data_IF_991463870565
#
_entry.id   IF_991463870565
#
_cell.length_a   1.000
_cell.length_b   1.000
_cell.length_c   1.000
_cell.angle_alpha   90.00
_cell.angle_beta   90.00
_cell.angle_gamma   90.00
#
_symmetry.space_group_name_H-M   'P 1'
#
loop_
_entity.id
_entity.type
_entity.pdbx_description
1 polymer ?
#
# COMPACT_ATOMS: atom_id res chain seq x y z
N UNK A 1 23.18 -14.87 -25.33
CA UNK A 1 22.32 -13.87 -24.39
C UNK A 1 22.10 -12.87 -25.01
N UNK A 2 20.77 -12.92 -24.54
CA UNK A 2 20.03 -12.33 -24.81
C UNK A 2 20.02 -11.21 -24.49
N UNK A 3 20.15 -9.90 -24.46
CA UNK A 3 20.19 -8.55 -23.82
C UNK A 3 19.16 -8.15 -23.18
N UNK A 4 19.17 -8.07 -21.85
CA UNK A 4 17.98 -7.88 -21.28
C UNK A 4 17.54 -6.73 -21.41
N UNK A 5 16.33 -6.43 -22.57
CA UNK A 5 15.29 -5.06 -22.72
C UNK A 5 15.33 -4.41 -21.32
N UNK A 6 15.96 -3.41 -21.21
CA UNK A 6 15.63 -2.09 -20.39
C UNK A 6 14.30 -1.95 -19.84
N UNK A 7 13.04 -2.77 -21.23
CA UNK A 7 11.78 -1.42 -21.61
C UNK A 7 11.08 -3.04 -20.98
N UNK A 8 11.35 -3.69 -19.95
CA UNK A 8 10.87 -4.79 -18.91
C UNK A 8 10.71 -4.89 -18.10
N UNK A 9 11.43 -3.90 -16.96
CA UNK A 9 11.56 -3.60 -15.45
C UNK A 9 10.00 -2.92 -14.97
N UNK A 10 9.23 -3.48 -14.48
CA UNK A 10 7.94 -3.63 -13.78
C UNK A 10 8.64 -2.65 -12.46
N UNK A 11 7.26 -1.80 -11.37
CA UNK A 11 7.71 -1.19 -10.56
C UNK A 11 6.55 -2.10 -9.78
N UNK A 12 6.46 -2.43 -8.65
CA UNK A 12 5.73 -3.51 -7.87
C UNK A 12 5.83 -2.31 -6.65
N UNK A 13 4.40 -1.49 -6.38
CA UNK A 13 4.19 -0.47 -5.20
C UNK A 13 3.42 -1.21 -4.38
N UNK A 14 3.71 -1.13 -3.06
CA UNK A 14 3.20 -2.28 -2.12
C UNK A 14 2.52 -1.42 -0.60
N UNK A 15 1.41 -0.39 -0.40
CA UNK A 15 1.17 0.31 1.02
C UNK A 15 0.72 -0.34 2.12
N UNK A 16 2.10 -1.01 2.92
CA UNK A 16 2.02 -1.81 4.08
C UNK A 16 1.87 -0.65 5.22
N UNK A 17 1.15 -0.93 6.40
CA UNK A 17 1.44 -1.31 7.31
C UNK A 17 2.40 -1.82 8.42
N UNK A 18 3.36 -1.80 8.62
CA UNK A 18 4.62 -3.14 9.08
C UNK A 18 3.94 -3.48 10.63
N UNK A 19 3.25 -3.08 11.41
CA UNK A 19 2.82 -3.33 12.41
C UNK A 19 1.75 -4.45 12.25
N UNK A 20 0.70 -4.06 10.95
CA UNK A 20 -0.10 -5.11 10.93
C UNK A 20 0.62 -6.40 10.59
N UNK A 21 1.77 -6.19 9.59
CA UNK A 21 2.77 -7.73 9.40
C UNK A 21 3.21 -7.95 10.09
N UNK A 22 3.54 -7.65 11.22
CA UNK A 22 4.14 -8.46 12.70
C UNK A 22 3.22 -8.76 13.45
N UNK A 23 1.64 -8.98 13.18
CA UNK A 23 0.06 -9.29 13.64
C UNK A 23 0.26 -11.21 12.99
N UNK A 24 1.27 -11.03 12.02
CA UNK A 24 0.61 -11.85 10.71
C UNK A 24 1.47 -13.67 11.40
N UNK A 25 0.34 -14.97 11.42
CA UNK A 25 1.33 -15.82 11.81
C UNK A 25 2.39 -16.08 11.13
N UNK A 26 2.95 -17.13 11.68
CA UNK A 26 4.60 -17.65 11.02
C UNK A 26 4.20 -17.77 9.30
N UNK A 27 3.33 -19.03 9.01
CA UNK A 27 3.25 -18.60 7.36
C UNK A 27 3.37 -17.83 7.28
N UNK A 28 2.40 -17.14 7.08
CA UNK A 28 1.88 -15.96 6.25
C UNK A 28 3.04 -14.66 6.60
N UNK A 29 3.93 -14.84 7.69
CA UNK A 29 5.45 -13.97 7.61
C UNK A 29 6.18 -14.86 6.55
N UNK A 30 6.40 -16.48 6.57
CA UNK A 30 7.58 -16.68 5.52
C UNK A 30 6.94 -16.32 4.43
N UNK A 31 5.60 -16.61 3.99
CA UNK A 31 4.83 -16.41 2.67
C UNK A 31 5.22 -14.78 2.31
N UNK A 32 4.99 -13.92 2.96
CA UNK A 32 5.36 -12.70 2.98
C UNK A 32 6.63 -12.23 2.45
N UNK A 33 7.40 -12.56 3.09
CA UNK A 33 8.96 -12.46 2.86
C UNK A 33 9.23 -13.49 1.59
N UNK A 34 9.16 -14.46 1.45
CA UNK A 34 9.66 -15.21 0.54
C UNK A 34 8.99 -14.00 -0.63
N UNK A 35 7.64 -13.99 -0.97
CA UNK A 35 7.19 -12.98 -1.96
C UNK A 35 8.06 -11.72 -2.07
N UNK A 36 8.19 -10.78 -1.18
CA UNK A 36 8.67 -9.47 -1.31
C UNK A 36 10.14 -9.81 -1.30
N UNK A 37 11.33 -10.80 -1.40
CA UNK A 37 12.42 -11.18 -2.01
C UNK A 37 12.13 -11.50 -3.46
N UNK A 38 11.50 -12.64 -3.70
CA UNK A 38 11.16 -12.98 -5.24
C UNK A 38 10.95 -11.29 -5.85
N UNK A 39 9.77 -10.38 -5.73
CA UNK A 39 10.01 -9.25 -6.36
C UNK A 39 10.99 -8.57 -6.15
N UNK A 40 11.57 -7.99 -5.29
CA UNK A 40 12.87 -7.61 -5.17
C UNK A 40 14.25 -7.97 -5.89
N UNK A 41 14.18 -9.30 -6.22
CA UNK A 41 14.84 -10.12 -7.03
C UNK A 41 14.64 -9.58 -9.05
N UNK A 42 13.40 -9.52 -8.91
CA UNK A 42 12.98 -9.79 -10.49
C UNK A 42 12.58 -8.72 -11.32
N UNK A 43 11.76 -7.53 -9.78
CA UNK A 43 11.09 -6.57 -10.29
C UNK A 43 11.82 -5.20 -9.70
N UNK A 44 10.71 -3.91 -9.58
CA UNK A 44 11.59 -2.79 -8.58
C UNK A 44 10.13 -2.86 -7.66
N UNK A 45 10.96 -3.12 -6.58
CA UNK A 45 9.92 -3.41 -5.71
C UNK A 45 9.91 -1.88 -4.73
N UNK A 46 8.59 -1.64 -4.45
CA UNK A 46 8.67 -0.13 -3.42
C UNK A 46 8.29 -0.29 -2.45
N UNK A 47 8.21 -0.22 -1.16
CA UNK A 47 6.99 0.11 -0.24
C UNK A 47 6.73 1.19 0.48
N UNK A 48 5.58 1.54 0.40
CA UNK A 48 4.93 2.90 0.90
C UNK A 48 4.78 2.40 2.81
N UNK A 49 4.69 3.19 3.15
CA UNK A 49 4.44 3.17 4.77
C UNK A 49 4.32 4.91 5.81
N UNK A 50 3.00 4.34 6.57
CA UNK A 50 3.34 5.46 7.34
C UNK A 50 4.13 5.25 8.74
N UNK A 51 4.91 4.28 9.10
CA UNK A 51 5.89 4.13 10.12
C UNK A 51 6.90 4.58 10.00
N UNK A 52 7.82 4.76 10.67
CA UNK A 52 8.93 5.36 11.00
C UNK A 52 10.17 4.92 10.19
N UNK A 53 10.88 5.23 9.65
CA UNK A 53 11.97 4.83 9.09
C UNK A 53 12.79 3.81 9.92
N UNK A 54 13.11 4.06 10.98
CA UNK A 54 13.46 3.39 12.51
C UNK A 54 12.72 2.07 12.32
N UNK A 55 11.64 2.17 12.44
CA UNK A 55 10.56 0.92 12.91
C UNK A 55 10.42 -0.03 11.29
N UNK A 56 10.63 0.65 9.96
CA UNK A 56 10.70 0.50 9.07
C UNK A 56 11.88 -0.65 8.57
N UNK A 57 12.93 -0.01 8.80
CA UNK A 57 14.43 -0.57 8.71
C UNK A 57 14.91 -1.77 9.66
N UNK A 58 14.03 -1.63 10.56
CA UNK A 58 13.83 -3.34 11.28
C UNK A 58 13.23 -4.13 10.87
N UNK A 59 11.76 -3.80 10.20
CA UNK A 59 10.73 -4.42 9.72
C UNK A 59 11.80 -5.22 8.25
N UNK A 60 12.84 -4.38 7.50
CA UNK A 60 13.15 -5.07 6.15
C UNK A 60 14.26 -5.69 6.51
N UNK A 61 15.21 -5.64 7.86
CA UNK A 61 16.38 -6.99 8.08
C UNK A 61 15.53 -8.15 8.96
N UNK A 62 14.42 -8.00 9.74
CA UNK A 62 13.32 -9.18 9.67
C UNK A 62 12.77 -9.61 8.88
N UNK A 63 12.58 -9.03 7.77
CA UNK A 63 12.02 -10.07 6.86
C UNK A 63 13.20 -10.10 5.83
N UNK A 64 14.72 -9.77 5.83
CA UNK A 64 15.57 -9.89 5.05
C UNK A 64 15.12 -9.33 3.66
N UNK A 65 14.37 -8.37 3.53
CA UNK A 65 14.60 -7.51 2.39
C UNK A 65 15.54 -6.41 2.11
N UNK A 66 16.41 -6.99 0.81
CA UNK A 66 17.54 -6.27 0.45
C UNK A 66 18.00 -5.49 -0.91
N UNK A 67 16.85 -5.23 -1.55
CA UNK A 67 16.78 -4.38 -2.43
C UNK A 67 15.47 -3.52 -2.30
N UNK A 68 15.40 -3.13 -3.34
CA UNK A 68 13.75 -1.85 -3.48
C UNK A 68 14.33 -0.49 -3.08
N UNK A 69 12.99 0.13 -3.23
CA UNK A 69 12.82 1.22 -2.63
C UNK A 69 11.68 1.36 -1.05
N UNK A 70 12.37 2.26 -0.29
CA UNK A 70 11.19 2.06 0.80
C UNK A 70 10.86 3.58 0.68
N UNK A 71 9.65 4.43 1.22
CA UNK A 71 9.28 5.29 1.06
C UNK A 71 8.33 5.61 2.43
N UNK A 72 9.31 6.41 3.86
CA UNK A 72 8.52 5.92 5.05
C UNK A 72 8.28 7.38 5.54
N UNK A 73 7.39 7.35 6.70
CA UNK A 73 6.77 8.62 7.23
C UNK A 73 5.96 9.59 6.70
N UNK A 74 4.73 8.65 5.77
CA UNK A 74 4.19 9.22 4.95
C UNK A 74 4.34 10.09 3.51
N UNK A 75 5.60 9.72 3.53
CA UNK A 75 6.27 10.41 1.94
C UNK A 75 7.66 11.18 2.64
N UNK A 76 7.61 11.57 3.55
CA UNK A 76 8.60 12.49 3.93
C UNK A 76 10.34 12.03 3.87
N UNK A 77 10.13 10.44 3.79
CA UNK A 77 11.80 9.92 3.42
C UNK A 77 11.39 8.97 1.96
N UNK A 78 12.55 9.15 1.40
CA UNK A 78 13.05 8.23 0.71
C UNK A 78 13.73 7.35 0.40
N UNK A 79 14.23 6.12 0.69
CA UNK A 79 15.56 5.19 0.76
C UNK A 79 15.88 4.26 -0.51
N UNK A 80 16.85 4.02 -0.35
CA UNK A 80 17.38 3.14 -1.43
C UNK A 80 17.71 1.66 -0.52
N UNK A 81 16.79 0.54 -0.01
CA UNK A 81 17.24 -0.66 0.61
C UNK A 81 18.75 -1.15 0.61
N UNK A 82 19.18 -1.08 -0.61
CA UNK A 82 20.20 -2.04 -0.93
C UNK A 82 21.34 -0.99 -0.30
N UNK A 83 21.69 -0.15 -0.59
CA UNK A 83 22.76 1.37 -0.32
C UNK A 83 22.50 1.87 1.04
N UNK A 84 21.20 1.69 1.66
CA UNK A 84 20.88 2.76 2.83
C UNK A 84 20.80 3.88 3.05
N UNK A 85 20.82 4.12 1.47
CA UNK A 85 21.22 6.06 1.40
C UNK A 85 19.78 6.36 1.01
N UNK A 86 19.72 7.86 1.68
CA UNK A 86 18.40 8.68 1.82
C UNK A 86 18.48 8.85 0.59
N UNK A 87 17.81 9.27 -0.30
CA UNK A 87 17.67 9.95 -1.70
C UNK A 87 17.35 10.86 -1.59
N UNK A 88 15.50 11.26 -0.96
CA UNK A 88 15.08 12.71 -0.98
C UNK A 88 14.38 12.20 0.89
N UNK A 89 13.83 13.44 1.51
CA UNK A 89 13.93 13.76 2.77
C UNK A 89 12.82 15.39 2.16
N UNK A 90 11.88 15.41 3.70
CA UNK A 90 11.20 16.33 3.67
C UNK A 90 10.94 16.63 5.37
N UNK A 91 11.13 18.03 5.55
CA UNK A 91 10.91 18.07 7.12
C UNK A 91 9.88 19.24 7.30
N UNK A 92 9.21 18.88 8.57
CA UNK A 92 8.44 20.04 9.23
C UNK A 92 9.68 20.82 9.20
N UNK A 93 8.50 22.27 9.25
CA UNK A 93 9.10 23.74 9.84
C UNK A 93 9.47 23.52 11.61
N UNK A 94 10.35 24.04 12.27
CA UNK A 94 10.52 24.31 13.37
C UNK A 94 8.98 24.95 14.23
N UNK A 95 8.98 26.02 13.74
CA UNK A 95 7.65 27.09 13.93
C UNK A 95 6.11 26.30 13.99
N UNK A 96 6.30 25.60 13.16
CA UNK A 96 5.03 24.39 12.84
C UNK A 96 4.77 23.74 13.82
N UNK A 97 6.37 22.85 14.05
CA UNK A 97 6.16 22.00 15.02
C UNK A 97 5.83 22.31 16.14
N UNK A 98 6.80 23.48 16.69
CA UNK A 98 6.22 23.62 18.33
C UNK A 98 5.19 23.95 18.65
N UNK A 99 4.46 25.17 17.34
CA UNK A 99 2.98 25.31 17.38
C UNK A 99 2.02 23.86 17.66
N UNK A 100 1.92 22.87 16.70
CA UNK A 100 1.29 21.78 16.87
C UNK A 100 1.78 21.33 18.32
N UNK A 101 3.06 21.13 19.06
CA UNK A 101 3.06 20.11 20.56
C UNK A 101 2.55 21.04 21.31
N UNK A 102 2.46 23.01 21.29
CA UNK A 102 1.60 23.41 22.14
C UNK A 102 0.31 23.08 21.91
N UNK A 103 -0.54 23.52 21.40
CA UNK A 103 -2.06 23.01 20.97
C UNK A 103 -2.38 21.71 21.49
N UNK A 104 -0.92 20.26 21.11
CA UNK A 104 -1.10 19.01 21.71
C UNK A 104 -1.68 19.01 23.20
N UNK A 105 -0.67 19.74 24.04
CA UNK A 105 -0.37 19.98 25.31
C UNK A 105 -1.74 20.69 25.53
N UNK A 106 -2.25 21.92 25.12
CA UNK A 106 -3.90 22.32 25.63
C UNK A 106 -4.88 21.79 25.60
N UNK A 107 -4.87 20.94 24.27
CA UNK A 107 -5.34 19.98 24.07
C UNK A 107 -5.90 18.79 24.82
N UNK A 108 -4.58 18.83 26.02
CA UNK A 108 -4.27 17.50 26.36
C UNK A 108 -4.10 15.79 25.30
N UNK A 109 -3.84 16.38 24.77
CA UNK A 109 -3.63 15.33 23.60
C UNK A 109 -1.92 14.91 23.58
N UNK A 110 -1.62 13.55 23.64
CA UNK A 110 -0.20 12.98 23.61
C UNK A 110 0.11 12.99 22.09
N UNK A 111 1.08 12.99 22.17
CA UNK A 111 2.43 12.73 20.49
C UNK A 111 3.56 12.61 20.68
N UNK A 112 4.11 12.21 19.91
CA UNK A 112 5.63 11.60 19.17
C UNK A 112 6.00 12.69 18.19
N UNK A 113 7.07 13.03 18.47
CA UNK A 113 8.13 13.36 17.42
C UNK A 113 9.23 12.92 16.51
N UNK A 114 9.09 12.52 15.43
CA UNK A 114 9.78 11.58 14.48
C UNK A 114 10.62 12.82 14.19
N UNK A 115 11.66 12.33 14.18
CA UNK A 115 13.53 13.02 13.46
C UNK A 115 14.43 12.05 12.47
N UNK A 116 14.81 12.83 12.01
CA UNK A 116 16.34 12.75 10.84
C UNK A 116 17.08 11.29 11.55
N UNK A 117 17.58 11.80 12.44
CA UNK A 117 18.41 11.14 13.49
C UNK A 117 17.74 9.20 14.11
N UNK A 118 16.90 8.89 13.24
CA UNK A 118 16.17 7.60 13.43
C UNK A 118 15.42 7.63 15.45
N UNK A 119 15.21 8.50 15.69
CA UNK A 119 15.36 8.90 17.21
C UNK A 119 13.60 9.17 17.39
N UNK A 120 12.38 8.53 17.80
CA UNK A 120 10.85 8.94 18.11
C UNK A 120 10.87 9.50 19.53
N UNK A 121 10.84 10.79 19.72
CA UNK A 121 10.08 11.32 20.85
C UNK A 121 9.32 11.61 21.21
N UNK A 122 8.34 10.28 22.48
CA UNK A 122 7.28 10.59 22.83
C UNK A 122 6.50 11.87 23.80
N UNK A 123 6.14 12.25 23.95
CA UNK A 123 5.23 12.80 24.94
C UNK A 123 3.98 12.47 25.75
N UNK A 124 4.42 11.88 27.00
CA UNK A 124 3.35 11.52 28.33
C UNK A 124 2.90 10.02 27.77
N UNK A 125 3.53 9.06 27.16
CA UNK A 125 3.18 8.05 26.91
C UNK A 125 3.37 6.89 27.49
N UNK A 126 2.09 6.15 28.88
CA UNK A 126 2.92 5.25 29.65
C UNK A 126 2.41 4.01 28.73
N UNK A 127 2.51 3.05 29.95
CA UNK A 127 2.51 1.61 29.41
C UNK A 127 0.93 1.20 29.30
N UNK A 128 -0.05 1.72 29.98
CA UNK A 128 -1.51 1.93 30.06
C UNK A 128 -1.92 2.22 28.67
N UNK A 129 -1.77 3.45 28.09
CA UNK A 129 -2.01 3.52 26.81
C UNK A 129 -1.83 3.07 26.06
N UNK A 130 -0.42 2.80 25.63
CA UNK A 130 0.03 1.57 24.59
C UNK A 130 -0.33 -0.15 24.68
N UNK A 131 -1.04 -0.44 25.88
CA UNK A 131 -2.04 -1.67 26.14
C UNK A 131 -3.25 -1.49 25.69
N UNK A 132 -3.96 -0.03 26.27
CA UNK A 132 -4.79 -0.29 25.55
C UNK A 132 -4.94 0.07 24.04
N UNK A 133 -4.26 1.09 23.55
CA UNK A 133 -3.96 0.70 21.44
C UNK A 133 -3.41 -0.32 21.17
N UNK A 134 -3.27 -1.57 21.33
CA UNK A 134 -2.05 -2.52 21.22
C UNK A 134 -2.10 -2.48 19.37
N UNK A 135 -1.09 -3.05 19.51
CA UNK A 135 -0.65 -3.36 17.81
C UNK A 135 0.24 -1.95 17.52
N UNK A 136 -1.05 -0.84 17.36
CA UNK A 136 -0.97 0.52 16.85
C UNK A 136 0.61 1.33 17.48
N UNK A 137 0.51 0.97 19.00
CA UNK A 137 1.66 1.93 19.71
C UNK A 137 2.50 1.14 20.20
N UNK A 138 2.66 -0.55 20.18
CA UNK A 138 3.29 -1.31 20.60
C UNK A 138 4.71 -1.32 20.41
N UNK A 139 5.04 -0.46 19.03
CA UNK A 139 6.58 0.02 18.97
C UNK A 139 6.81 1.19 20.32
N UNK A 140 6.29 1.52 20.61
CA UNK A 140 6.46 2.83 21.73
C UNK A 140 6.91 2.10 23.03
N UNK A 141 6.73 0.65 23.39
CA UNK A 141 7.38 -0.07 24.31
C UNK A 141 8.86 0.37 24.50
N UNK A 142 9.73 -0.22 23.65
CA UNK A 142 10.89 -0.05 23.38
C UNK A 142 11.64 1.38 23.22
N UNK A 143 11.02 2.47 23.20
CA UNK A 143 11.34 3.67 23.18
C UNK A 143 11.97 4.14 24.74
N UNK A 144 12.63 4.93 24.74
CA UNK A 144 13.38 6.02 26.00
C UNK A 144 11.44 6.58 26.37
N UNK A 145 10.94 6.50 27.27
CA UNK A 145 9.81 6.57 27.60
C UNK A 145 10.08 8.41 28.37
N UNK A 146 9.47 9.27 28.27
CA UNK A 146 9.29 10.61 28.98
C UNK A 146 10.88 11.11 28.24
N UNK A 147 11.10 11.75 26.99
CA UNK A 147 11.91 12.44 26.82
C UNK A 147 11.91 13.44 26.49
N UNK A 148 10.39 13.98 26.24
CA UNK A 148 9.33 15.12 26.72
C UNK A 148 8.81 15.47 27.77
N UNK A 149 9.31 15.70 28.43
CA UNK A 149 8.78 16.08 29.70
C UNK A 149 8.00 17.69 29.92
N UNK A 150 8.46 18.20 29.39
CA UNK A 150 7.77 20.06 29.38
C UNK A 150 8.49 21.09 28.00
N UNK A 151 7.97 22.07 27.63
CA UNK A 151 8.42 22.75 27.20
C UNK A 151 9.34 22.95 26.01
N UNK A 152 10.30 23.24 27.73
CA UNK A 152 12.09 23.67 27.55
C UNK A 152 12.78 22.34 26.68
N UNK A 153 12.10 20.74 27.20
CA UNK A 153 12.86 19.87 26.47
C UNK A 153 12.45 19.39 25.19
N UNK A 154 10.42 19.84 24.77
CA UNK A 154 10.38 20.00 23.50
C UNK A 154 10.93 21.39 22.27
N UNK A 155 11.09 21.98 23.12
CA UNK A 155 11.65 23.23 22.59
C UNK A 155 13.09 23.05 21.42
N UNK A 156 13.92 22.13 23.11
CA UNK A 156 15.51 21.65 22.66
C UNK A 156 15.36 20.94 21.70
N UNK A 157 14.49 19.67 21.58
CA UNK A 157 14.46 18.54 20.85
C UNK A 157 14.08 19.17 19.32
N UNK A 158 13.57 20.27 19.62
CA UNK A 158 12.76 20.41 17.77
C UNK A 158 14.05 21.91 17.10
N UNK A 159 14.75 22.44 17.83
CA UNK A 159 16.22 22.73 17.63
C UNK A 159 17.19 22.27 17.44
N UNK A 160 17.39 21.01 18.16
CA UNK A 160 18.54 20.25 17.80
C UNK A 160 18.41 19.26 16.55
N UNK A 161 17.06 19.02 16.67
CA UNK A 161 16.79 18.00 15.14
C UNK A 161 16.30 18.50 13.94
N UNK A 162 16.27 17.77 13.07
CA UNK A 162 15.26 17.64 11.76
C UNK A 162 14.25 16.88 11.69
N UNK A 163 12.99 17.58 11.75
CA UNK A 163 12.09 16.68 12.20
C UNK A 163 11.11 16.15 10.92
N UNK A 164 10.99 14.89 10.84
CA UNK A 164 10.61 13.77 9.87
C UNK A 164 8.78 14.39 9.53
N UNK A 165 7.74 13.95 10.73
CA UNK A 165 6.98 13.59 11.28
C UNK A 165 6.78 13.86 12.73
N UNK A 166 5.57 14.07 13.12
CA UNK A 166 4.53 14.13 14.62
C UNK A 166 3.60 13.22 14.48
N UNK A 167 3.38 12.25 15.41
CA UNK A 167 2.23 11.51 15.20
C UNK A 167 1.66 11.96 16.70
N UNK A 168 0.08 12.59 16.53
CA UNK A 168 -0.83 12.60 17.60
C UNK A 168 -2.05 11.65 17.27
N UNK A 169 -1.94 11.11 19.12
CA UNK A 169 -3.14 9.90 19.53
C UNK A 169 -4.07 10.45 19.83
N UNK A 170 -4.97 10.15 19.62
CA UNK A 170 -6.53 10.09 20.22
C UNK A 170 -7.41 9.18 20.83
N UNK A 171 -7.47 9.43 22.45
CA UNK A 171 -7.54 8.51 23.11
C UNK A 171 -9.17 8.37 23.20
N UNK A 172 -10.11 9.15 22.62
CA UNK A 172 -11.67 9.25 22.80
C UNK A 172 -12.21 7.64 22.51
N UNK A 173 -13.29 7.53 23.53
CA UNK A 173 -13.90 6.14 23.03
C UNK A 173 -14.76 5.81 22.09
N UNK A 174 -15.72 7.03 21.76
CA UNK A 174 -16.74 6.90 20.53
C UNK A 174 -15.82 7.21 19.34
N UNK A 175 -15.83 6.44 18.20
CA UNK A 175 -15.28 7.45 16.63
C UNK A 175 -15.66 8.80 16.31
N UNK A 176 -17.05 9.11 16.80
CA UNK A 176 -17.27 10.15 16.29
C UNK A 176 -16.44 11.43 17.15
N UNK A 177 -16.29 11.21 18.38
CA UNK A 177 -15.92 12.25 19.18
C UNK A 177 -14.35 12.20 18.22
N UNK A 178 -13.34 11.03 18.32
CA UNK A 178 -12.15 11.25 17.90
C UNK A 178 -12.23 11.98 16.45
N UNK A 179 -13.05 11.49 15.50
CA UNK A 179 -13.36 12.45 13.82
C UNK A 179 -13.39 13.56 14.52
N UNK A 180 -14.26 13.96 15.02
CA UNK A 180 -14.37 15.87 15.29
C UNK A 180 -13.38 16.31 15.79
N UNK A 181 -12.61 15.26 16.87
CA UNK A 181 -11.15 16.19 17.47
C UNK A 181 -10.21 16.37 16.33
N UNK A 182 -9.71 15.20 15.88
CA UNK A 182 -8.74 14.94 14.83
C UNK A 182 -9.42 16.69 13.81
N UNK A 183 -10.26 16.19 13.36
CA UNK A 183 -11.00 17.72 12.20
C UNK A 183 -10.70 18.74 12.77
N UNK A 184 -11.10 19.20 13.98
CA UNK A 184 -10.92 20.17 14.61
C UNK A 184 -9.32 20.69 14.79
N UNK A 185 -8.39 19.87 15.21
CA UNK A 185 -6.92 19.84 15.46
C UNK A 185 -6.57 19.97 14.16
N UNK A 186 -6.50 19.19 13.01
CA UNK A 186 -6.43 19.87 11.71
C UNK A 186 -6.77 21.37 11.25
N UNK A 187 -8.17 21.46 11.56
CA UNK A 187 -8.81 23.31 11.03
C UNK A 187 -7.91 24.32 11.61
N UNK A 188 -7.60 23.61 13.33
CA UNK A 188 -6.21 24.82 13.68
C UNK A 188 -5.14 25.43 13.08
N UNK A 189 -5.05 24.03 13.04
CA UNK A 189 -3.10 23.70 11.98
C UNK A 189 -3.22 23.84 10.86
N UNK A 190 -4.14 23.99 9.99
CA UNK A 190 -4.42 24.37 8.50
C UNK A 190 -4.62 25.87 8.60
N UNK A 191 -4.65 26.64 9.64
CA UNK A 191 -5.04 28.20 9.45
C UNK A 191 -3.36 29.04 9.57
N UNK A 192 -2.64 27.90 9.75
CA UNK A 192 -0.98 28.66 10.30
C UNK A 192 0.25 27.99 9.05
N UNK A 193 -0.26 27.12 8.86
CA UNK A 193 0.57 26.22 7.69
C UNK A 193 0.26 25.38 7.27
N UNK A 194 0.33 25.11 5.57
CA UNK A 194 0.02 23.88 5.11
C UNK A 194 1.00 22.67 5.36
N UNK A 195 0.64 21.62 5.71
CA UNK A 195 0.95 20.48 6.22
C UNK A 195 0.25 18.90 5.37
N UNK A 196 1.01 17.86 5.70
CA UNK A 196 0.04 16.93 4.91
C UNK A 196 -0.41 16.34 5.97
N UNK A 197 -1.61 15.73 6.17
CA UNK A 197 -2.29 14.98 7.20
C UNK A 197 -2.72 13.76 7.13
N UNK A 198 -2.32 12.25 7.30
CA UNK A 198 -2.69 11.07 7.17
C UNK A 198 -3.48 10.86 8.74
N UNK A 199 -4.74 10.02 8.79
CA UNK A 199 -5.48 9.60 9.42
C UNK A 199 -5.44 7.89 9.40
N UNK A 200 -5.21 7.13 10.44
CA UNK A 200 -5.22 6.02 10.42
C UNK A 200 -5.32 5.45 12.09
N UNK A 201 -6.57 4.91 11.99
CA UNK A 201 -7.03 4.05 13.00
C UNK A 201 -7.35 5.51 14.36
N UNK A 202 -6.58 5.48 15.29
CA UNK A 202 -6.62 6.25 16.48
C UNK A 202 -5.77 7.33 16.16
N UNK A 203 -4.69 7.42 15.32
CA UNK A 203 -3.14 8.53 15.20
C UNK A 203 -3.83 8.98 14.25
N UNK A 204 -3.56 10.75 14.12
CA UNK A 204 -3.40 11.43 13.04
C UNK A 204 -1.56 11.39 13.09
N UNK A 205 -1.11 11.34 11.76
CA UNK A 205 -0.03 11.53 11.37
C UNK A 205 0.27 12.94 10.26
N UNK A 206 1.26 13.74 11.02
CA UNK A 206 1.20 15.13 10.72
C UNK A 206 3.22 15.28 10.30
N UNK A 207 3.01 15.36 8.54
CA UNK A 207 4.34 16.07 7.68
C UNK A 207 4.36 17.12 6.79
N UNK A 208 5.66 17.49 6.34
CA UNK A 208 5.57 18.85 5.43
C UNK A 208 4.43 18.34 4.21
N UNK A 209 3.50 19.36 3.83
CA UNK A 209 2.54 19.70 2.27
C UNK A 209 2.98 19.00 1.79
N UNK A 210 4.90 18.90 1.50
CA UNK A 210 5.28 18.14 0.07
C UNK A 210 5.40 16.80 0.37
N UNK A 211 5.42 16.66 1.37
CA UNK A 211 5.99 14.85 1.74
C UNK A 211 4.80 13.82 1.57
N UNK A 212 4.41 13.74 0.45
CA UNK A 212 2.97 12.60 0.06
C UNK A 212 3.68 11.89 -0.37
N UNK A 213 3.42 10.35 0.21
CA UNK A 213 3.56 8.83 -0.87
C UNK A 213 3.44 9.40 -2.49
N UNK A 214 2.25 9.84 -2.86
CA UNK A 214 1.89 9.91 -3.74
C UNK A 214 3.42 11.01 -4.73
N UNK A 215 3.88 12.27 -4.04
CA UNK A 215 5.10 12.98 -4.86
C UNK A 215 6.29 12.50 -4.64
N UNK A 216 6.75 11.69 -3.46
CA UNK A 216 7.60 10.73 -3.32
C UNK A 216 7.89 9.52 -4.59
N UNK A 217 6.81 9.59 -4.87
CA UNK A 217 7.11 8.00 -6.28
C UNK A 217 7.27 8.86 -7.13
N UNK A 218 6.57 10.34 -7.55
CA UNK A 218 7.00 10.40 -8.60
C UNK A 218 8.42 11.13 -8.85
N UNK A 219 8.72 11.53 -7.87
CA UNK A 219 10.31 12.16 -7.93
C UNK A 219 10.97 10.90 -8.10
N UNK A 220 10.95 9.49 -7.19
CA UNK A 220 11.76 8.22 -7.49
C UNK A 220 11.51 7.74 -8.86
N UNK A 221 9.98 7.88 -9.78
CA UNK A 221 10.30 7.11 -10.68
C UNK A 221 11.13 8.02 -11.79
N UNK A 222 10.89 9.79 -11.51
CA UNK A 222 11.82 10.36 -12.64
C UNK A 222 13.44 10.10 -12.40
N UNK A 223 13.77 9.39 -11.44
CA UNK A 223 14.78 9.02 -11.07
C UNK A 223 15.22 7.91 -11.70
N UNK A 224 14.71 6.95 -11.46
CA UNK A 224 14.65 5.74 -11.86
C UNK A 224 14.28 5.65 -13.21
N UNK A 225 13.76 6.65 -14.38
CA UNK A 225 13.39 6.13 -15.41
C UNK A 225 12.21 5.32 -15.83
N UNK A 226 10.99 5.46 -14.83
CA UNK A 226 10.13 4.92 -14.77
C UNK A 226 8.97 5.54 -14.96
N UNK A 227 7.91 5.16 -15.93
CA UNK A 227 6.57 5.71 -16.12
C UNK A 227 5.53 4.88 -15.15
N UNK A 228 5.18 6.00 -14.62
CA UNK A 228 3.74 5.71 -13.61
C UNK A 228 2.57 4.53 -14.05
N UNK A 229 2.17 5.20 -15.34
CA UNK A 229 1.49 5.22 -15.88
C UNK A 229 1.02 3.57 -17.32
N UNK A 230 2.92 3.23 -17.00
CA UNK A 230 2.83 2.37 -18.22
C UNK A 230 3.73 0.97 -17.21
N UNK A 231 4.39 1.26 -16.51
CA UNK A 231 5.28 0.26 -15.97
C UNK A 231 5.18 -0.76 -14.46
N UNK A 232 3.86 0.02 -13.71
CA UNK A 232 3.13 -0.17 -12.19
C UNK A 232 2.52 -1.04 -12.19
N UNK A 233 2.33 -1.45 -11.40
CA UNK A 233 1.23 -2.31 -10.29
C UNK A 233 1.06 -1.76 -8.47
N UNK A 234 0.10 -1.04 -8.24
CA UNK A 234 0.19 -0.62 -7.09
C UNK A 234 -1.34 -1.22 -6.53
N UNK A 235 -0.46 -1.84 -5.32
CA UNK A 235 -1.20 -2.40 -4.05
C UNK A 235 -1.74 -1.88 -2.94
N UNK A 236 -2.80 -1.67 -2.49
CA UNK A 236 -3.00 -0.90 -1.57
C UNK A 236 -3.59 -1.99 -0.90
N UNK A 237 -2.91 -2.67 0.38
CA UNK A 237 -3.31 -3.71 1.10
C UNK A 237 -3.82 -2.83 2.54
N UNK A 238 -2.78 -2.57 3.31
CA UNK A 238 -3.12 -1.95 4.48
C UNK A 238 -3.67 -0.65 4.69
N UNK A 239 -3.44 -0.10 3.74
CA UNK A 239 -3.30 1.70 3.49
C UNK A 239 -4.06 1.83 2.07
N UNK A 240 -4.05 3.27 2.07
CA UNK A 240 -4.73 3.46 1.16
C UNK A 240 -4.15 5.19 0.34
N UNK A 241 -3.21 4.70 -0.81
CA UNK A 241 -3.09 6.46 -1.56
C UNK A 241 -4.09 6.08 -2.99
N UNK A 242 -4.74 6.78 -3.05
CA UNK A 242 -5.52 7.90 -3.69
C UNK A 242 -5.22 8.00 -5.12
N UNK A 243 -4.26 8.79 -5.15
CA UNK A 243 -3.85 9.06 -6.25
C UNK A 243 -3.02 8.08 -7.47
N UNK A 244 -1.96 6.68 -6.52
CA UNK A 244 -1.61 6.12 -6.97
C UNK A 244 -2.28 5.08 -7.90
N UNK A 245 -3.44 4.67 -7.48
CA UNK A 245 -5.06 4.11 -7.67
C UNK A 245 -5.50 4.72 -9.35
N UNK A 246 -5.40 5.88 -9.19
CA UNK A 246 -5.57 6.80 -10.70
C UNK A 246 -4.32 6.81 -11.56
N UNK A 247 -3.25 6.61 -10.96
CA UNK A 247 -2.19 7.09 -12.17
C UNK A 247 -1.43 5.78 -12.14
N UNK A 248 -1.08 4.39 -11.74
CA UNK A 248 -0.50 2.89 -12.05
C UNK A 248 -1.30 2.56 -13.18
N UNK A 249 -0.51 1.52 -13.53
CA UNK A 249 -1.31 0.99 -15.23
C UNK A 249 -2.18 -0.15 -14.44
N UNK A 250 -1.71 -0.75 -13.77
CA UNK A 250 -2.58 -1.79 -12.47
C UNK A 250 -2.90 -1.03 -11.34
N UNK A 251 -3.96 -1.60 -10.48
CA UNK A 251 -4.19 -1.01 -9.03
C UNK A 251 -5.07 -2.20 -8.76
N UNK A 252 -4.49 -2.45 -7.55
CA UNK A 252 -5.45 -3.86 -6.71
C UNK A 252 -5.49 -3.16 -5.35
N UNK A 253 -6.91 -3.38 -4.79
CA UNK A 253 -7.18 -3.03 -2.88
C UNK A 253 -7.56 -4.22 -2.76
N UNK A 254 -7.35 -4.13 -1.28
CA UNK A 254 -8.16 -5.19 -0.27
C UNK A 254 -9.21 -4.22 -0.31
N UNK A 255 -9.92 -5.81 0.40
CA UNK A 255 -11.85 -5.57 0.81
C UNK A 255 -11.42 -4.59 1.99
N UNK A 256 -10.84 -4.84 3.28
CA UNK A 256 -10.38 -4.10 4.37
C UNK A 256 -10.17 -2.40 4.09
N UNK A 257 -9.10 -2.23 2.81
CA UNK A 257 -9.00 -0.74 2.38
C UNK A 257 -10.14 -0.68 1.84
N UNK A 258 -10.52 -1.22 0.19
CA UNK A 258 -11.91 -0.76 -0.14
C UNK A 258 -13.45 -0.49 1.06
N UNK A 259 -13.36 -0.78 1.78
CA UNK A 259 -14.86 -0.71 2.94
C UNK A 259 -14.35 0.80 3.77
N UNK A 260 -13.27 0.85 3.74
CA UNK A 260 -12.57 2.19 4.57
C UNK A 260 -12.81 3.41 3.37
N UNK A 261 -12.79 3.39 2.51
CA UNK A 261 -12.41 4.08 1.21
C UNK A 261 -14.06 4.72 0.24
N UNK A 262 -13.51 5.51 0.07
CA UNK A 262 -14.72 5.98 -1.48
C UNK A 262 -15.02 5.62 -2.59
N UNK A 263 -16.23 5.11 -3.16
CA UNK A 263 -16.63 4.57 -3.92
C UNK A 263 -16.35 4.76 -5.32
N UNK A 264 -15.88 5.75 -5.72
CA UNK A 264 -14.88 5.78 -6.85
C UNK A 264 -13.70 4.94 -7.42
N UNK A 265 -13.00 4.61 -6.46
CA UNK A 265 -11.46 4.24 -6.40
C UNK A 265 -12.11 2.57 -6.73
N UNK A 266 -12.79 2.14 -6.40
CA UNK A 266 -12.89 0.56 -6.85
C UNK A 266 -13.29 0.51 -8.43
N UNK A 267 -13.84 1.40 -9.40
CA UNK A 267 -14.14 1.40 -10.60
C UNK A 267 -12.88 1.32 -11.10
N UNK A 268 -11.59 1.88 -10.98
CA UNK A 268 -10.27 1.76 -11.62
C UNK A 268 -9.14 0.51 -10.90
N UNK A 269 -10.09 -0.02 -9.88
CA UNK A 269 -8.89 -0.79 -9.12
C UNK A 269 -9.91 -2.37 -8.90
N UNK A 270 -8.59 -3.73 -9.06
CA UNK A 270 -9.48 -4.76 -8.51
C UNK A 270 -9.33 -4.83 -7.29
N UNK A 271 -10.56 -5.79 -6.68
CA UNK A 271 -10.56 -5.99 -5.45
C UNK A 271 -9.50 -7.74 -5.16
N UNK A 272 -8.76 -7.50 -4.41
CA UNK A 272 -8.09 -8.26 -3.60
C UNK A 272 -9.19 -8.92 -2.70
N UNK A 273 -9.56 -10.41 -2.43
CA UNK A 273 -10.04 -10.85 -1.28
C UNK A 273 -9.87 -10.67 -0.14
N UNK A 274 -10.71 -10.81 1.06
CA UNK A 274 -10.16 -10.75 2.66
C UNK A 274 -9.47 -11.35 3.03
N UNK A 275 -8.96 -11.22 3.74
CA UNK A 275 -7.65 -12.14 4.94
C UNK A 275 -6.14 -11.39 4.72
N UNK A 276 -6.04 -11.79 5.85
CA UNK A 276 -4.54 -11.04 6.29
C UNK A 276 -3.74 -10.74 5.08
N UNK A 277 -3.30 -12.18 4.37
CA UNK A 277 -2.11 -11.91 3.27
C UNK A 277 -2.85 -12.32 2.28
N UNK A 278 -4.17 -12.64 1.62
CA UNK A 278 -4.86 -12.74 0.68
C UNK A 278 -4.03 -11.96 -0.26
N UNK A 279 -3.36 -10.96 -0.36
CA UNK A 279 -2.86 -9.77 -1.22
C UNK A 279 -1.61 -11.01 -1.74
N UNK A 280 -0.95 -11.68 -1.35
CA UNK A 280 0.14 -12.65 -1.95
C UNK A 280 -0.38 -13.79 -2.63
N UNK A 281 -1.88 -14.22 -2.05
CA UNK A 281 -2.49 -15.63 -3.44
C UNK A 281 -2.72 -14.64 -4.49
N UNK A 282 -3.14 -13.54 -4.46
CA UNK A 282 -3.82 -12.30 -5.31
C UNK A 282 -2.53 -12.24 -6.84
N UNK A 283 -1.24 -11.91 -6.00
CA UNK A 283 0.23 -11.59 -6.94
C UNK A 283 0.57 -12.83 -7.25
N UNK A 284 0.30 -13.81 -6.50
CA UNK A 284 1.15 -15.58 -7.72
C UNK A 284 -0.40 -15.91 -8.53
N UNK A 285 -1.80 -15.51 -8.21
CA UNK A 285 -2.47 -15.58 -9.22
C UNK A 285 -2.32 -14.82 -10.11
N UNK A 286 -2.06 -13.81 -10.36
CA UNK A 286 -1.68 -12.92 -11.42
C UNK A 286 0.08 -12.85 -11.59
N UNK A 287 0.80 -13.68 -11.48
CA UNK A 287 1.98 -13.43 -12.12
C UNK A 287 2.19 -13.31 -13.31
N UNK A 288 1.54 -13.85 -14.24
CA UNK A 288 2.07 -12.92 -15.60
C UNK A 288 1.89 -11.37 -15.66
N UNK A 289 1.28 -10.74 -14.21
CA UNK A 289 1.33 -9.27 -14.56
C UNK A 289 2.89 -8.98 -14.24
N UNK A 290 4.00 -9.44 -13.23
CA UNK A 290 5.16 -9.08 -12.61
C UNK A 290 6.43 -10.26 -12.70
N UNK A 291 6.19 -11.46 -13.10
CA UNK A 291 7.02 -12.37 -13.64
C UNK A 291 7.48 -12.33 -14.89
N UNK A 292 8.63 -12.34 -15.55
CA UNK A 292 9.00 -11.91 -16.73
C UNK A 292 8.76 -13.12 -17.43
N UNK A 293 8.69 -12.46 -18.71
CA UNK A 293 7.96 -13.59 -19.96
C UNK A 293 6.97 -14.88 -19.37
N UNK A 294 6.02 -14.72 -18.08
CA UNK A 294 4.99 -15.88 -18.56
C UNK A 294 3.72 -15.62 -18.91
N UNK A 295 3.88 -15.37 -20.54
CA UNK A 295 2.69 -15.68 -21.22
C UNK A 295 2.17 -16.99 -20.78
N UNK A 296 3.28 -18.00 -20.60
CA UNK A 296 2.28 -19.21 -20.05
C UNK A 296 1.32 -19.21 -19.32
N UNK A 297 2.02 -18.62 -18.30
CA UNK A 297 0.64 -18.59 -16.95
C UNK A 297 -0.47 -17.79 -17.74
N UNK A 298 -0.30 -16.27 -18.60
CA UNK A 298 -1.82 -16.14 -19.21
C UNK A 298 -2.28 -16.70 -20.32
N UNK A 299 -1.53 -17.73 -20.97
CA UNK A 299 -2.46 -18.46 -21.61
C UNK A 299 -2.90 -19.45 -20.76
N UNK A 300 -2.18 -20.33 -19.90
CA UNK A 300 -3.10 -21.07 -19.27
C UNK A 300 -4.52 -20.41 -18.72
N UNK A 301 -4.43 -18.85 -18.24
CA UNK A 301 -5.62 -18.57 -17.64
C UNK A 301 -6.63 -18.04 -18.27
N UNK A 302 -6.16 -17.63 -19.51
CA UNK A 302 -7.19 -17.60 -21.38
C UNK A 302 -7.96 -19.11 -21.19
N UNK A 303 -6.96 -20.13 -21.51
CA UNK A 303 -7.56 -21.57 -21.62
C UNK A 303 -8.81 -22.24 -20.86
N UNK A 304 -9.21 -21.21 -19.86
CA UNK A 304 -10.01 -21.82 -18.96
C UNK A 304 -11.31 -20.70 -18.80
N UNK A 305 -11.00 -19.66 -20.03
CA UNK A 305 -12.45 -19.14 -19.99
C UNK A 305 -13.39 -19.64 -21.64
N UNK A 306 -14.36 -19.53 -21.47
CA UNK A 306 -15.34 -19.78 -22.67
C UNK A 306 -16.11 -19.32 -23.02
N UNK A 307 -16.30 -19.59 -24.52
CA UNK A 307 -17.00 -18.24 -25.17
C UNK A 307 -17.74 -16.78 -24.79
N UNK A 308 -16.74 -16.55 -25.35
CA UNK A 308 -17.11 -14.93 -24.89
C UNK A 308 -17.68 -13.83 -25.58
N UNK A 309 -19.19 -13.06 -24.91
CA UNK A 309 -20.09 -12.52 -25.36
C UNK A 309 -19.24 -11.01 -25.70
N UNK A 310 -17.95 -11.07 -26.39
CA UNK A 310 -17.14 -9.57 -26.45
C UNK A 310 -18.02 -8.90 -27.62
N UNK A 311 -18.22 -7.65 -28.07
CA UNK A 311 -18.52 -6.77 -28.94
C UNK A 311 -17.44 -6.23 -29.43
N UNK A 312 -17.38 -6.44 -31.06
CA UNK A 312 -16.32 -5.85 -31.94
C UNK A 312 -15.58 -4.27 -31.35
N UNK A 313 -16.79 -3.49 -30.82
CA UNK A 313 -16.04 -2.33 -30.01
C UNK A 313 -14.50 -3.25 -28.69
N UNK A 314 -15.55 -4.13 -28.18
CA UNK A 314 -13.89 -4.59 -27.13
C UNK A 314 -13.16 -4.97 -27.66
N UNK A 315 -13.36 -6.04 -28.73
CA UNK A 315 -11.81 -6.19 -29.59
C UNK A 315 -11.17 -5.10 -30.19
N UNK A 316 -11.72 -4.05 -30.52
CA UNK A 316 -11.13 -2.77 -31.28
C UNK A 316 -10.67 -1.98 -29.97
N UNK A 317 -11.45 -1.96 -28.88
CA UNK A 317 -10.41 -0.86 -27.64
C UNK A 317 -9.27 -1.97 -27.15
N UNK A 318 -9.38 -3.44 -27.13
CA UNK A 318 -8.61 -4.34 -26.71
C UNK A 318 -6.86 -4.01 -27.75
N UNK A 319 -7.49 -4.10 -28.85
CA UNK A 319 -6.68 -3.80 -30.16
C UNK A 319 -5.62 -2.29 -30.10
N UNK A 320 -6.54 -1.26 -29.18
CA UNK A 320 -6.17 0.09 -29.99
C UNK A 320 -5.44 -0.19 -28.34
N UNK A 321 -5.53 -1.16 -27.12
CA UNK A 321 -4.75 -0.89 -25.77
C UNK A 321 -5.23 0.22 -24.77
N UNK A 322 -6.44 0.70 -25.16
CA UNK A 322 -7.17 0.97 -24.55
C UNK A 322 -7.92 0.30 -23.07
N UNK A 323 -7.89 -1.18 -23.61
CA UNK A 323 -8.78 -1.90 -22.38
C UNK A 323 -7.87 -2.93 -21.62
N UNK A 324 -7.41 -2.80 -21.02
CA UNK A 324 -5.99 -3.31 -19.98
C UNK A 324 -6.47 -4.99 -19.19
N UNK A 325 -7.92 -5.05 -19.20
CA UNK A 325 -8.91 -6.37 -18.92
C UNK A 325 -9.32 -6.84 -19.42
N UNK A 326 -9.49 -7.89 -19.74
CA UNK A 326 -10.47 -9.34 -20.33
C UNK A 326 -11.54 -9.91 -19.62
N UNK A 327 -12.40 -10.02 -19.55
CA UNK A 327 -13.32 -10.88 -19.08
C UNK A 327 -14.14 -11.99 -19.63
N UNK A 328 -13.83 -12.91 -18.90
CA UNK A 328 -13.72 -14.51 -19.50
C UNK A 328 -15.31 -14.59 -18.82
N UNK A 329 -15.67 -16.35 -19.31
CA UNK A 329 -17.20 -16.80 -18.35
C UNK A 329 -16.05 -18.19 -17.95
N UNK A 330 -15.95 -18.31 -16.94
CA UNK A 330 -15.48 -19.73 -16.30
C UNK A 330 -16.60 -20.80 -16.75
N UNK A 331 -16.22 -22.09 -17.07
CA UNK A 331 -16.73 -23.49 -17.42
C UNK A 331 -17.43 -23.92 -15.68
N UNK A 332 -18.75 -24.46 -15.73
CA UNK A 332 -18.80 -25.24 -14.40
C UNK A 332 -17.36 -25.96 -13.98
N UNK A 333 -16.65 -27.03 -14.28
CA UNK A 333 -15.63 -27.65 -13.97
C UNK A 333 -14.78 -26.96 -13.55
N UNK A 334 -14.36 -25.63 -13.82
CA UNK A 334 -13.34 -25.03 -13.15
C UNK A 334 -13.53 -24.17 -12.19
N UNK A 335 -14.51 -24.05 -11.95
CA UNK A 335 -15.12 -23.11 -10.76
C UNK A 335 -14.57 -24.03 -9.40
N UNK A 336 -14.75 -25.52 -9.90
CA UNK A 336 -14.65 -26.52 -8.50
C UNK A 336 -13.31 -27.22 -8.20
N UNK A 337 -12.12 -26.89 -9.28
CA UNK A 337 -11.11 -27.40 -9.55
C UNK A 337 -10.02 -27.16 -8.12
N UNK A 338 -10.27 -26.02 -7.21
CA UNK A 338 -9.29 -25.83 -6.39
C UNK A 338 -9.85 -25.58 -4.70
N UNK A 339 -10.96 -25.66 -4.89
CA UNK A 339 -11.50 -25.18 -3.63
C UNK A 339 -11.95 -26.47 -2.37
N UNK A 340 -11.59 -26.47 -1.64
CA UNK A 340 -11.93 -27.33 -0.45
C UNK A 340 -13.19 -27.58 0.31
N UNK A 341 -13.18 -28.98 0.41
CA UNK A 341 -14.61 -29.17 0.37
C UNK A 341 -15.58 -28.35 1.08
N UNK A 342 -15.06 -27.61 2.18
CA UNK A 342 -15.74 -26.19 2.94
C UNK A 342 -16.12 -24.95 2.23
N UNK A 343 -15.04 -25.00 1.36
CA UNK A 343 -15.41 -23.92 0.52
C UNK A 343 -16.59 -23.87 -0.86
N UNK A 344 -16.19 -25.48 -1.34
CA UNK A 344 -17.50 -25.80 -1.99
C UNK A 344 -18.87 -25.79 -1.52
N UNK A 345 -19.04 -25.97 -0.19
CA UNK A 345 -20.34 -25.78 0.72
C UNK A 345 -20.83 -24.51 0.75
N UNK A 346 -19.86 -23.80 0.89
CA UNK A 346 -19.45 -22.28 1.67
C UNK A 346 -20.19 -21.67 0.37
N UNK A 347 -19.66 -21.56 -1.38
CA UNK A 347 -19.90 -20.66 -2.34
C UNK A 347 -21.26 -21.41 -2.61
N UNK A 348 -22.39 -22.61 -2.36
CA UNK A 348 -23.30 -22.83 -2.91
C UNK A 348 -23.81 -22.75 -1.80
N UNK A 349 -24.11 -21.82 -0.32
CA UNK A 349 -24.53 -21.85 0.73
C UNK A 349 -24.92 -20.16 0.01
N UNK A 350 -24.01 -19.57 -0.81
CA UNK A 350 -23.96 -17.65 -1.18
C UNK A 350 -24.69 -17.83 -2.96
N UNK A 351 -25.26 -19.17 -3.59
CA UNK A 351 -25.63 -18.93 -4.85
C UNK A 351 -26.84 -17.98 -4.89
N UNK A 352 -27.82 -17.55 -4.18
CA UNK A 352 -29.01 -17.42 -3.94
C UNK A 352 -29.03 -15.31 -3.85
N UNK A 353 -28.03 -14.75 -3.98
CA UNK A 353 -27.85 -13.42 -4.00
C UNK A 353 -27.24 -13.33 -5.46
N UNK A 354 -27.77 -13.19 -6.64
CA UNK A 354 -27.16 -12.07 -7.68
C UNK A 354 -26.39 -11.49 -8.47
N UNK A 355 -25.17 -12.12 -7.86
CA UNK A 355 -24.20 -11.92 -8.54
C UNK A 355 -23.28 -13.26 -8.91
N UNK A 356 -22.70 -12.94 -10.51
CA UNK A 356 -22.58 -13.99 -11.62
C UNK A 356 -21.13 -14.33 -10.89
N UNK A 357 -20.83 -15.47 -10.05
CA UNK A 357 -19.95 -16.09 -9.94
C UNK A 357 -19.05 -16.58 -11.00
N UNK A 358 -19.13 -16.56 -12.23
CA UNK A 358 -18.36 -17.23 -13.30
C UNK A 358 -17.70 -16.72 -14.42
N UNK A 359 -17.42 -15.60 -13.65
CA UNK A 359 -16.29 -14.50 -14.75
C UNK A 359 -15.38 -14.63 -13.79
N UNK A 360 -14.27 -14.71 -14.80
CA UNK A 360 -12.64 -14.43 -14.70
C UNK A 360 -12.35 -13.45 -15.31
N UNK A 361 -11.74 -12.32 -14.81
CA UNK A 361 -11.11 -11.37 -15.27
C UNK A 361 -9.56 -11.42 -15.51
N UNK A 362 -9.00 -11.24 -16.48
CA UNK A 362 -7.85 -11.49 -17.03
C UNK A 362 -7.02 -9.90 -17.09
N UNK A 363 -5.94 -9.78 -16.58
CA UNK A 363 -4.89 -8.05 -16.54
C UNK A 363 -4.17 -8.80 -17.97
N UNK A 364 -3.77 -7.82 -18.56
CA UNK A 364 -2.35 -8.11 -19.37
C UNK A 364 -1.84 -6.13 -20.09
N UNK A 365 -1.43 -6.72 -19.62
CA UNK A 365 0.00 -5.48 -20.24
C UNK A 365 -0.12 -5.22 -22.04
N UNK A 366 0.35 -4.55 -22.44
CA UNK A 366 0.05 -3.80 -23.96
C UNK A 366 0.79 -5.18 -24.86
N UNK A 367 2.29 -5.36 -24.51
CA UNK A 367 2.88 -6.46 -24.62
C UNK A 367 2.19 -8.12 -25.45
N UNK A 368 1.11 -8.05 -24.28
CA UNK A 368 0.61 -8.97 -24.03
C UNK A 368 -1.21 -9.16 -24.97
N UNK A 369 -1.41 -8.54 -25.67
CA UNK A 369 -2.14 -8.23 -26.31
C UNK A 369 -2.47 -9.16 -27.67
N UNK A 370 -1.78 -9.31 -28.19
CA UNK A 370 -1.43 -10.07 -29.37
C UNK A 370 -1.60 -12.03 -28.95
N UNK A 371 -1.36 -12.20 -27.70
CA UNK A 371 -1.51 -13.26 -27.11
C UNK A 371 -3.42 -13.01 -27.06
N UNK A 372 -3.70 -12.68 -26.14
CA UNK A 372 -5.13 -12.47 -26.08
C UNK A 372 -5.89 -12.24 -27.17
N UNK A 373 -5.49 -11.22 -28.52
CA UNK A 373 -6.38 -11.31 -29.67
C UNK A 373 -6.29 -12.66 -30.93
N UNK A 374 -4.99 -13.61 -30.10
CA UNK A 374 -4.92 -15.14 -30.61
C UNK A 374 -6.18 -15.69 -30.03
N UNK A 375 -6.65 -15.40 -28.98
CA UNK A 375 -7.25 -16.73 -27.79
C UNK A 375 -8.83 -16.13 -28.47
N UNK A 376 -9.31 -15.09 -28.84
CA UNK A 376 -10.17 -14.59 -28.94
C UNK A 376 -10.91 -15.17 -30.14
N UNK A 377 -9.77 -14.62 -31.45
CA UNK A 377 -10.14 -15.54 -32.62
C UNK A 377 -10.08 -16.85 -32.27
N UNK A 378 -8.87 -17.96 -31.89
CA UNK A 378 -9.87 -19.02 -31.95
C UNK A 378 -11.03 -19.11 -30.91
N UNK A 379 -11.32 -18.43 -30.25
CA UNK A 379 -12.76 -19.13 -30.06
C UNK A 379 -13.95 -18.43 -31.05
N UNK A 380 -13.65 -17.53 -31.95
CA UNK A 380 -14.76 -17.24 -33.02
C UNK A 380 -14.97 -18.40 -34.36
N UNK A 381 -13.71 -19.46 -34.11
CA UNK A 381 -13.85 -20.64 -35.37
C UNK A 381 -13.80 -21.71 -34.46
N UNK A 382 -14.42 -21.95 -33.01
CA UNK A 382 -14.84 -23.18 -32.28
C UNK A 382 -16.44 -22.92 -32.29
#
# INVERSE_FOLDING_TARGET
>A
MKSKSIYDKKAIILDLDFAEINQYNLDDILSTNRLLNEISANQTLILLTQNTIQDSEKMLNDLNIKTGYLIAESGAVTLNIATRKVIFESFLSSEFTLRLTNKCIWNNLNFSINTKENHTFPWIINNWIIRKYKSNLSRLFHLKKNELLNTTNIKSCIENNQIYSCEVYFLDKKESDKEANIKNLIKDLSSFEKANYFTYKSSLYISNANATKYDSIKKLFKQINLDLNKDTIYLGIHQLTPELCKHCYFSALTKYVIDSSDTELTKNSDTISGGESSWINWLYDNSHLWIEDNNEHLNKLLSRGLTTSLSARDIQAISAGITKYLRVSLSNKDIFRESSRSEKIFKSLFKNKGRNNNILVIAFWPRQISAVLKYLDRLKNE
#
